data_IF_204054658491
#
_entry.id   IF_204054658491
#
_cell.length_a   1.000
_cell.length_b   1.000
_cell.length_c   1.000
_cell.angle_alpha   90.00
_cell.angle_beta   90.00
_cell.angle_gamma   90.00
#
_symmetry.space_group_name_H-M   'P 1'
#
loop_
_entity.id
_entity.type
_entity.pdbx_description
1 polymer ?
#
# COMPACT_ATOMS: atom_id res chain seq x y z
N UNK A 1 10.50 30.56 -69.93
CA UNK A 1 9.80 29.80 -69.38
C UNK A 1 10.49 28.72 -68.50
N UNK A 2 10.54 28.80 -66.76
CA UNK A 2 10.52 27.82 -65.81
C UNK A 2 9.42 28.67 -64.57
N UNK A 3 8.57 28.07 -64.14
CA UNK A 3 7.79 28.59 -63.21
C UNK A 3 8.55 28.33 -61.65
N UNK A 4 7.80 29.23 -61.06
CA UNK A 4 7.61 29.26 -59.47
C UNK A 4 7.48 28.11 -58.91
N UNK A 5 8.15 27.59 -57.72
CA UNK A 5 7.12 27.05 -56.52
C UNK A 5 7.96 27.61 -54.86
N UNK A 6 6.91 28.92 -54.43
CA UNK A 6 7.33 29.17 -53.02
C UNK A 6 6.79 27.93 -52.47
N UNK A 7 7.61 27.57 -51.02
CA UNK A 7 7.04 26.76 -50.31
C UNK A 7 6.07 27.20 -49.50
N UNK A 8 4.86 26.77 -49.57
CA UNK A 8 4.32 27.49 -48.30
C UNK A 8 4.56 27.01 -46.59
N UNK A 9 5.05 27.90 -45.93
CA UNK A 9 4.57 27.59 -44.48
C UNK A 9 2.89 27.90 -44.36
N UNK A 10 2.59 26.16 -43.45
CA UNK A 10 1.04 25.99 -43.05
C UNK A 10 1.42 25.27 -42.18
N UNK A 11 0.75 24.95 -41.21
CA UNK A 11 0.26 24.50 -40.15
C UNK A 11 0.79 23.06 -39.42
N UNK A 12 0.73 23.06 -37.96
CA UNK A 12 -0.42 23.04 -36.86
C UNK A 12 0.40 22.99 -35.91
N UNK A 13 0.28 23.65 -34.86
CA UNK A 13 -0.18 23.67 -33.40
C UNK A 13 -0.36 22.50 -32.70
N UNK A 14 0.20 21.36 -32.62
CA UNK A 14 0.18 20.33 -31.77
C UNK A 14 -0.60 20.68 -30.26
N UNK A 15 -1.87 20.47 -30.16
CA UNK A 15 -2.91 21.03 -29.02
C UNK A 15 -2.18 19.38 -27.90
N UNK A 16 -2.49 20.08 -26.54
CA UNK A 16 -2.36 19.61 -25.24
C UNK A 16 -3.04 18.19 -25.45
N UNK A 17 -2.06 17.11 -25.42
CA UNK A 17 -2.79 15.71 -24.70
C UNK A 17 -1.13 15.14 -24.34
N UNK A 18 -1.31 15.69 -23.05
CA UNK A 18 -0.06 15.16 -22.17
C UNK A 18 -1.01 14.55 -21.10
N UNK A 19 -0.79 12.79 -21.01
CA UNK A 19 -1.08 12.21 -20.29
C UNK A 19 -0.66 12.12 -18.98
N UNK A 20 -1.95 12.67 -18.12
CA UNK A 20 -2.22 13.05 -16.60
C UNK A 20 -2.22 11.19 -16.24
N UNK A 21 -1.25 10.56 -16.35
CA UNK A 21 -0.75 9.01 -15.05
C UNK A 21 -0.93 10.00 -13.64
N UNK A 22 -2.15 10.13 -13.06
CA UNK A 22 -2.30 10.51 -12.00
C UNK A 22 -1.53 9.07 -11.37
N UNK A 23 -0.13 8.80 -11.06
CA UNK A 23 -0.10 8.01 -10.61
C UNK A 23 -0.15 8.92 -8.60
N UNK A 24 -1.47 7.16 -8.31
CA UNK A 24 -1.52 7.27 -7.11
C UNK A 24 -0.27 6.06 -6.79
N UNK A 25 1.06 6.94 -6.36
CA UNK A 25 2.58 6.70 -6.12
C UNK A 25 1.78 6.33 -4.38
N UNK A 26 1.27 4.88 -4.71
CA UNK A 26 1.54 4.17 -3.22
C UNK A 26 2.77 3.70 -2.71
N UNK A 27 3.21 5.16 -2.13
CA UNK A 27 4.93 4.66 -1.02
C UNK A 27 4.82 4.49 -0.24
N UNK A 28 4.35 2.57 -0.15
CA UNK A 28 4.60 2.03 1.26
C UNK A 28 6.35 1.89 0.26
N UNK A 29 7.02 2.82 1.33
CA UNK A 29 8.80 2.11 1.52
C UNK A 29 8.67 0.47 2.17
N UNK A 30 8.75 0.26 0.37
CA UNK A 30 8.73 -1.54 0.19
C UNK A 30 10.23 -1.76 0.87
N UNK A 31 10.38 -2.17 2.06
CA UNK A 31 11.62 -2.42 2.64
C UNK A 31 11.58 -4.18 1.98
N UNK A 32 13.42 -4.10 1.79
CA UNK A 32 14.24 -4.97 1.00
C UNK A 32 13.29 -6.65 1.90
N UNK A 33 12.78 -7.32 0.83
CA UNK A 33 12.33 -8.74 1.48
C UNK A 33 13.22 -9.55 1.63
N UNK A 34 13.52 -9.70 2.68
CA UNK A 34 13.97 -11.17 3.38
C UNK A 34 14.35 -12.19 3.06
N UNK A 35 14.82 -12.93 3.40
CA UNK A 35 15.07 -14.56 2.34
C UNK A 35 13.86 -15.79 3.04
N UNK A 36 13.06 -15.01 3.49
CA UNK A 36 11.72 -16.51 4.39
C UNK A 36 10.73 -14.69 4.26
N UNK A 37 10.65 -13.53 3.60
CA UNK A 37 9.36 -12.82 4.04
C UNK A 37 8.51 -13.15 2.25
N UNK A 38 6.87 -13.11 2.83
CA UNK A 38 6.36 -13.52 1.86
C UNK A 38 6.73 -11.70 0.80
N UNK A 39 5.99 -11.71 -0.45
CA UNK A 39 5.81 -9.95 -0.84
C UNK A 39 4.65 -9.91 -1.11
N UNK A 40 4.46 -8.87 -0.72
CA UNK A 40 3.23 -8.10 -0.87
C UNK A 40 2.33 -8.62 -2.47
N UNK A 41 0.89 -8.27 -2.57
CA UNK A 41 0.72 -8.64 -3.37
C UNK A 41 -0.18 -6.90 -4.48
N UNK A 42 0.76 -7.23 -5.68
CA UNK A 42 0.35 -6.49 -6.43
C UNK A 42 -0.81 -6.25 -7.28
N UNK A 43 -1.83 -5.55 -6.81
CA UNK A 43 -3.03 -5.46 -7.66
C UNK A 43 -3.07 -5.58 -8.96
N UNK A 44 -4.08 -6.70 -9.75
CA UNK A 44 -3.36 -7.04 -11.03
C UNK A 44 -2.34 -7.67 -11.77
N UNK A 45 -1.57 -8.63 -10.84
CA UNK A 45 -0.21 -9.48 -11.01
C UNK A 45 -1.31 -10.80 -10.86
N UNK A 46 -0.96 -11.29 -12.20
CA UNK A 46 -1.58 -12.85 -11.95
C UNK A 46 -0.93 -14.05 -10.83
N UNK A 47 -1.75 -14.33 -9.92
CA UNK A 47 -1.20 -15.18 -8.81
C UNK A 47 -0.66 -16.71 -10.31
N UNK A 48 0.55 -16.66 -9.89
CA UNK A 48 1.16 -17.66 -10.58
C UNK A 48 0.98 -18.65 -9.19
N UNK A 49 0.29 -19.48 -9.65
CA UNK A 49 0.18 -20.71 -8.90
C UNK A 49 1.24 -22.22 -8.98
N UNK A 50 1.94 -22.10 -7.84
CA UNK A 50 2.89 -22.75 -7.33
C UNK A 50 2.76 -24.43 -7.80
N UNK A 51 3.63 -24.59 -8.55
CA UNK A 51 3.34 -26.16 -9.49
C UNK A 51 3.33 -27.01 -7.66
N UNK A 52 2.17 -28.16 -8.19
CA UNK A 52 2.12 -29.32 -6.52
C UNK A 52 3.31 -29.57 -6.41
N UNK A 53 3.77 -29.59 -5.16
CA UNK A 53 4.59 -30.24 -4.35
C UNK A 53 4.95 -31.59 -4.59
N UNK A 54 6.38 -31.94 -5.12
CA UNK A 54 6.27 -33.26 -5.25
C UNK A 54 7.18 -34.17 -3.93
N UNK A 55 6.94 -33.42 -3.13
CA UNK A 55 7.89 -33.62 -1.54
C UNK A 55 9.22 -34.03 -1.47
N UNK A 56 10.20 -33.76 -2.94
CA UNK A 56 11.00 -33.65 -2.98
C UNK A 56 12.40 -32.70 -2.41
N UNK A 57 13.42 -32.45 -2.16
CA UNK A 57 14.23 -31.47 -1.66
C UNK A 57 14.27 -30.31 -2.72
N UNK A 58 13.83 -30.73 -4.02
CA UNK A 58 13.76 -29.71 -4.80
C UNK A 58 12.64 -28.90 -5.12
N UNK A 59 11.60 -29.60 -4.65
CA UNK A 59 10.19 -28.96 -4.26
C UNK A 59 9.75 -28.01 -3.44
N UNK A 60 8.52 -27.83 -3.01
CA UNK A 60 8.28 -26.44 -2.15
C UNK A 60 8.40 -26.52 -0.65
N UNK A 61 8.62 -28.12 -0.76
CA UNK A 61 9.12 -28.59 1.14
C UNK A 61 10.64 -28.34 1.27
N UNK A 62 11.49 -28.29 -0.27
CA UNK A 62 12.99 -27.83 0.41
C UNK A 62 13.06 -26.71 0.39
N UNK A 63 12.33 -25.85 -0.11
CA UNK A 63 12.72 -24.22 -0.57
C UNK A 63 12.00 -23.77 0.78
N UNK A 64 11.25 -24.02 1.48
CA UNK A 64 10.61 -23.69 2.47
C UNK A 64 11.65 -24.23 4.25
N UNK A 65 12.06 -25.25 3.63
CA UNK A 65 13.30 -25.49 4.75
C UNK A 65 14.21 -24.48 5.84
N UNK A 66 14.74 -23.59 4.83
CA UNK A 66 15.31 -22.58 5.86
C UNK A 66 14.75 -21.55 6.43
N UNK A 67 13.13 -21.84 5.59
CA UNK A 67 12.21 -20.35 6.76
C UNK A 67 11.67 -21.43 7.80
N UNK A 68 11.63 -22.67 7.95
CA UNK A 68 11.27 -23.60 8.76
C UNK A 68 9.79 -24.26 8.63
N UNK A 69 9.37 -23.98 7.32
CA UNK A 69 8.54 -24.83 6.61
C UNK A 69 7.61 -23.77 6.00
N UNK A 70 7.65 -22.28 6.12
CA UNK A 70 6.90 -21.12 6.06
C UNK A 70 7.44 -19.66 5.98
N UNK A 71 6.39 -19.13 4.64
CA UNK A 71 7.09 -17.67 5.00
C UNK A 71 6.28 -16.80 5.99
N UNK A 72 7.01 -15.73 6.66
CA UNK A 72 6.88 -14.58 7.58
C UNK A 72 6.55 -13.68 6.37
N UNK A 73 4.69 -13.41 6.97
CA UNK A 73 4.31 -12.04 6.71
C UNK A 73 4.94 -10.88 6.39
N UNK A 74 4.57 -9.75 5.58
CA UNK A 74 5.40 -8.51 5.73
C UNK A 74 4.60 -8.06 7.14
N UNK A 75 5.53 -7.02 7.46
CA UNK A 75 5.30 -6.27 8.74
C UNK A 75 3.91 -5.57 8.79
N UNK A 76 2.67 -6.30 9.54
CA UNK A 76 1.17 -5.56 9.44
C UNK A 76 1.06 -4.75 10.44
N UNK A 77 0.28 -4.20 10.20
CA UNK A 77 -0.37 -2.78 11.56
C UNK A 77 0.64 -1.45 11.65
N UNK A 78 -0.15 -0.45 11.78
CA UNK A 78 0.18 1.26 12.13
C UNK A 78 1.84 1.16 12.85
N UNK A 79 2.45 1.57 12.72
CA UNK A 79 3.55 1.50 13.62
C UNK A 79 3.29 2.69 14.61
N UNK A 80 2.01 2.78 14.76
CA UNK A 80 1.63 4.40 15.52
C UNK A 80 0.38 4.15 16.60
N UNK A 81 -0.20 3.14 16.34
CA UNK A 81 -1.75 3.19 16.59
C UNK A 81 -1.88 2.38 17.77
N UNK A 82 -0.53 2.12 18.54
CA UNK A 82 -0.91 1.29 19.60
C UNK A 82 0.00 2.30 21.09
N UNK A 83 -0.31 3.03 21.32
CA UNK A 83 -0.77 3.80 22.37
C UNK A 83 -1.74 3.56 22.78
N UNK A 84 -1.48 2.82 24.64
CA UNK A 84 -2.83 2.08 24.94
C UNK A 84 -3.42 3.60 25.61
N UNK A 85 -4.45 3.53 26.12
CA UNK A 85 -5.34 4.40 26.31
C UNK A 85 -4.66 4.57 28.23
N UNK A 86 -5.06 5.83 28.56
CA UNK A 86 -4.18 6.23 29.49
C UNK A 86 -4.99 5.70 30.50
N UNK A 87 -4.06 5.13 32.26
CA UNK A 87 -4.62 4.01 32.71
C UNK A 87 -5.82 4.89 33.97
N UNK A 88 -5.96 6.26 33.70
CA UNK A 88 -7.04 7.15 34.79
C UNK A 88 -7.59 7.91 33.44
N UNK A 89 -8.53 7.93 33.13
CA UNK A 89 -9.58 9.23 32.47
C UNK A 89 -9.36 10.55 33.72
N UNK A 90 -9.20 12.17 33.28
CA UNK A 90 -9.63 12.95 34.11
C UNK A 90 -11.08 12.93 34.16
N UNK A 91 -12.22 12.09 34.15
CA UNK A 91 -13.54 12.78 33.96
C UNK A 91 -13.54 12.64 35.98
N UNK A 92 -14.00 13.98 36.08
CA UNK A 92 -14.33 14.11 37.63
C UNK A 92 -15.14 12.91 38.24
N UNK A 93 -14.94 12.42 39.47
CA UNK A 93 -16.02 11.92 40.40
C UNK A 93 -17.19 12.59 40.76
N UNK A 94 -18.50 12.55 40.40
CA UNK A 94 -19.26 13.26 41.12
C UNK A 94 -20.04 12.59 42.14
N UNK A 95 -19.69 13.58 43.62
CA UNK A 95 -20.00 12.19 44.38
C UNK A 95 -21.71 12.30 45.05
N UNK A 96 -22.51 11.95 45.87
CA UNK A 96 -24.00 11.77 45.86
C UNK A 96 -23.83 13.24 46.42
N UNK A 97 -25.12 13.86 45.64
CA UNK A 97 -25.89 14.80 46.14
C UNK A 97 -25.09 15.91 45.19
N UNK A 98 -23.93 15.80 44.70
CA UNK A 98 -22.98 16.67 43.86
C UNK A 98 -23.39 16.91 42.34
N UNK A 99 -24.52 17.07 42.15
CA UNK A 99 -25.11 17.09 40.63
C UNK A 99 -24.77 18.87 40.13
N UNK A 100 -23.89 19.18 39.66
CA UNK A 100 -24.05 20.51 38.96
C UNK A 100 -25.45 20.96 38.70
N UNK A 101 -25.83 22.13 38.87
CA UNK A 101 -26.87 22.76 38.46
C UNK A 101 -27.63 22.74 37.37
N UNK A 102 -28.92 21.95 36.81
CA UNK A 102 -29.41 21.64 36.04
C UNK A 102 -29.98 23.03 35.25
N UNK A 103 -30.63 23.42 33.87
CA UNK A 103 -31.13 24.05 33.56
C UNK A 103 -32.57 23.97 33.89
N UNK A 104 -33.07 25.24 34.23
CA UNK A 104 -34.55 25.37 34.66
C UNK A 104 -35.51 25.06 33.01
N UNK A 105 -36.18 23.97 33.31
CA UNK A 105 -37.30 23.46 31.96
C UNK A 105 -38.32 24.77 31.90
#
# INVERSE_FOLDING_TARGET
>A
MRPFAFAPCALLVMALAGPTAAQDSNDQTQAPAGPCQAEPQVPGSADQKPAADTGTDNGLTGKLKPCGGVLQPPPTGDQGMAQPAPEQGNMPVIRPGELPPQPKQ
#
